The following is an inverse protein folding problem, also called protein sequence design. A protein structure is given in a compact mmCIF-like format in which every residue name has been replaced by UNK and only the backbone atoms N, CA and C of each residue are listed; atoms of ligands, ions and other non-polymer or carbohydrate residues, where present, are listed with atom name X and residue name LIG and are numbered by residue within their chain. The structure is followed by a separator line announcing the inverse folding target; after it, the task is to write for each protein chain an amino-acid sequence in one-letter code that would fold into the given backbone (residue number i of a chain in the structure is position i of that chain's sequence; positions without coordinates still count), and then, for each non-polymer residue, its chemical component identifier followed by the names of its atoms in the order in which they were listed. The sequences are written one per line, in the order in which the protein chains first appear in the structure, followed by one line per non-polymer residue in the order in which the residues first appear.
data_IF_406446682315
#
_entry.id   IF_406446682315
#
_cell.length_a   1.000
_cell.length_b   1.000
_cell.length_c   1.000
_cell.angle_alpha   90.00
_cell.angle_beta   90.00
_cell.angle_gamma   90.00
#
_symmetry.space_group_name_H-M   'P 1'
#
loop_
_entity.id
_entity.type
_entity.pdbx_description
1 polymer ?
#
# COMPACT_ATOMS: atom_id res chain seq x y z
N UNK A 1 -6.11 0.78 -24.09
CA UNK A 1 -5.52 0.62 -23.05
C UNK A 1 -5.75 2.46 -22.65
N UNK A 2 -5.85 2.26 -21.01
CA UNK A 2 -6.18 4.04 -20.50
C UNK A 2 -4.65 4.94 -20.59
N UNK A 3 -5.05 5.97 -20.82
CA UNK A 3 -4.10 6.99 -21.56
C UNK A 3 -3.46 7.14 -20.29
N UNK A 4 -2.18 6.47 -19.63
CA UNK A 4 -1.02 6.87 -18.51
C UNK A 4 -1.00 8.29 -18.66
N UNK A 5 -1.49 8.53 -17.37
CA UNK A 5 -0.77 10.13 -16.60
C UNK A 5 0.34 10.20 -16.34
N UNK A 6 1.48 10.59 -17.71
CA UNK A 6 2.92 10.65 -17.24
C UNK A 6 4.07 11.53 -18.68
N UNK A 7 4.80 11.41 -18.73
CA UNK A 7 6.14 12.08 -19.43
C UNK A 7 6.20 10.76 -20.04
N UNK A 8 5.54 10.11 -21.14
CA UNK A 8 5.88 9.21 -21.81
C UNK A 8 7.60 8.80 -22.11
N UNK A 9 7.97 8.16 -22.08
CA UNK A 9 9.75 7.64 -22.33
C UNK A 9 10.00 8.08 -24.09
N UNK A 10 8.95 7.79 -24.77
CA UNK A 10 9.24 7.82 -26.19
C UNK A 10 9.13 9.38 -26.71
N UNK A 11 8.47 10.23 -25.91
CA UNK A 11 8.22 11.84 -26.00
C UNK A 11 9.78 12.35 -25.51
N UNK A 12 10.45 11.95 -25.12
CA UNK A 12 11.48 12.51 -24.14
C UNK A 12 12.76 12.60 -25.41
N UNK A 13 13.16 13.81 -25.60
CA UNK A 13 14.40 14.00 -26.50
C UNK A 13 15.92 12.80 -25.92
N UNK A 14 16.05 12.44 -27.38
CA UNK A 14 16.91 11.35 -27.24
C UNK A 14 17.62 10.16 -26.52
N UNK A 15 16.22 10.13 -25.70
CA UNK A 15 15.84 8.65 -25.03
C UNK A 15 15.89 7.61 -26.22
N UNK A 16 16.78 6.68 -25.75
CA UNK A 16 16.86 5.30 -26.40
C UNK A 16 15.76 4.56 -26.95
N UNK A 17 15.22 4.57 -27.99
CA UNK A 17 13.51 3.45 -28.26
C UNK A 17 13.86 2.20 -28.33
N UNK A 18 15.12 1.80 -28.07
CA UNK A 18 15.32 0.20 -28.03
C UNK A 18 14.92 0.01 -26.20
N UNK A 19 15.61 0.87 -25.65
CA UNK A 19 15.53 1.52 -24.38
C UNK A 19 14.14 1.58 -23.70
N UNK A 20 13.22 2.19 -24.32
CA UNK A 20 12.09 2.67 -23.96
C UNK A 20 11.29 0.95 -24.14
N UNK A 21 11.43 0.63 -25.38
CA UNK A 21 10.88 -0.90 -26.20
C UNK A 21 10.48 -1.59 -24.46
N UNK A 22 12.24 -2.21 -24.20
CA UNK A 22 12.40 -2.93 -23.43
C UNK A 22 11.65 -2.89 -21.68
N UNK A 23 11.83 -1.46 -21.46
CA UNK A 23 10.95 -1.15 -20.43
C UNK A 23 9.39 -0.99 -20.06
N UNK A 24 8.79 -0.79 -21.48
CA UNK A 24 7.46 -1.08 -21.50
C UNK A 24 7.30 -2.93 -21.89
N UNK A 25 8.16 -3.63 -21.53
CA UNK A 25 7.45 -5.01 -21.57
C UNK A 25 7.84 -5.15 -19.63
N UNK A 26 8.04 -4.70 -18.94
CA UNK A 26 7.93 -4.15 -17.88
C UNK A 26 6.84 -3.58 -16.64
N UNK A 27 6.60 -2.65 -18.12
CA UNK A 27 5.12 -1.67 -17.81
C UNK A 27 5.76 -0.33 -17.49
N UNK A 28 6.85 -0.07 -17.72
CA UNK A 28 7.75 1.48 -17.26
C UNK A 28 7.35 2.05 -18.61
N UNK A 29 6.53 2.76 -18.84
CA UNK A 29 6.81 3.91 -20.12
C UNK A 29 6.70 5.54 -19.74
N UNK A 30 6.65 5.32 -18.99
CA UNK A 30 6.83 7.09 -18.46
C UNK A 30 8.05 6.89 -17.75
N UNK A 31 8.14 9.01 -17.84
CA UNK A 31 9.66 8.85 -16.89
C UNK A 31 8.93 8.68 -15.08
N UNK A 32 8.42 9.31 -14.75
CA UNK A 32 7.59 8.95 -13.46
C UNK A 32 8.18 7.31 -12.67
N UNK A 33 7.84 6.64 -13.55
CA UNK A 33 7.45 5.48 -13.90
C UNK A 33 9.00 4.96 -14.03
N UNK A 34 9.99 5.46 -14.37
CA UNK A 34 12.02 5.06 -14.51
C UNK A 34 12.38 5.21 -13.42
N UNK A 35 12.24 6.94 -12.93
CA UNK A 35 12.89 7.27 -12.13
C UNK A 35 12.27 6.66 -10.64
N UNK A 36 10.48 6.31 -10.42
CA UNK A 36 10.46 5.71 -9.22
C UNK A 36 11.53 4.46 -9.20
N UNK A 37 11.30 3.24 -10.12
CA UNK A 37 11.59 2.12 -10.69
C UNK A 37 13.50 1.84 -10.11
N UNK A 38 14.17 3.74 -10.40
CA UNK A 38 15.80 3.59 -10.30
C UNK A 38 16.51 3.63 -8.75
N UNK A 39 14.93 3.95 -7.89
CA UNK A 39 15.50 4.43 -6.11
C UNK A 39 15.59 3.19 -5.91
N UNK A 40 17.00 3.61 -4.87
CA UNK A 40 17.67 2.70 -3.82
C UNK A 40 18.69 1.49 -5.01
N UNK A 41 18.33 0.19 -4.64
CA UNK A 41 19.01 -0.76 -5.64
C UNK A 41 18.37 -1.12 -7.08
N UNK A 42 17.66 -0.18 -7.43
CA UNK A 42 16.30 -0.33 -8.49
C UNK A 42 17.67 -0.40 -9.95
N UNK A 43 18.44 1.02 -10.12
CA UNK A 43 19.32 0.75 -11.20
C UNK A 43 20.30 -0.55 -11.10
N UNK A 44 20.60 -0.94 -10.38
CA UNK A 44 21.01 -2.18 -10.60
C UNK A 44 20.20 -3.60 -11.30
N UNK A 45 19.15 -3.39 -11.00
CA UNK A 45 17.87 -4.85 -11.96
C UNK A 45 17.41 -3.84 -13.04
N UNK A 46 17.45 -2.68 -12.69
CA UNK A 46 17.36 -2.22 -14.46
C UNK A 46 18.16 -2.33 -15.55
N UNK A 47 19.64 -2.31 -14.92
CA UNK A 47 20.98 -2.62 -16.01
C UNK A 47 20.78 -4.12 -16.16
N UNK A 48 20.66 -4.86 -15.21
CA UNK A 48 20.74 -6.51 -15.95
C UNK A 48 19.60 -6.44 -16.69
N UNK A 49 18.50 -5.87 -16.73
CA UNK A 49 17.59 -6.00 -17.52
C UNK A 49 17.34 -5.68 -18.84
N UNK A 50 17.98 -4.79 -18.79
CA UNK A 50 18.42 -3.80 -20.43
C UNK A 50 19.62 -4.78 -21.02
N UNK A 51 19.96 -5.07 -20.08
CA UNK A 51 21.75 -5.46 -20.57
C UNK A 51 22.58 -4.91 -20.86
N UNK A 52 22.34 -3.92 -19.99
CA UNK A 52 23.26 -2.29 -19.85
C UNK A 52 24.19 -2.07 -18.80
N UNK A 53 25.27 -1.31 -18.34
CA UNK A 53 25.73 -1.13 -17.19
C UNK A 53 24.95 0.22 -16.40
N UNK A 54 25.42 -0.61 -15.02
CA UNK A 54 24.52 0.99 -14.02
C UNK A 54 24.54 2.13 -14.58
N UNK A 55 25.71 2.60 -14.61
CA UNK A 55 26.33 4.09 -15.69
C UNK A 55 25.51 4.36 -16.92
N UNK A 56 25.06 3.57 -17.45
CA UNK A 56 23.98 3.55 -18.40
C UNK A 56 22.76 4.13 -18.10
N UNK A 57 22.31 2.98 -17.36
CA UNK A 57 21.13 3.08 -16.88
C UNK A 57 20.90 4.12 -15.74
N UNK A 58 21.66 5.16 -15.35
CA UNK A 58 21.69 6.01 -14.44
C UNK A 58 21.69 6.94 -15.35
N UNK A 59 22.21 6.95 -16.67
CA UNK A 59 22.15 8.04 -17.74
C UNK A 59 20.73 8.04 -18.07
N UNK A 60 20.07 6.84 -18.39
CA UNK A 60 18.55 7.04 -18.82
C UNK A 60 17.61 7.29 -17.65
N UNK A 61 17.87 7.54 -16.62
CA UNK A 61 17.27 8.00 -15.22
C UNK A 61 17.06 9.16 -15.14
N UNK A 62 19.22 9.94 -15.45
CA UNK A 62 18.72 11.09 -14.81
C UNK A 62 18.65 11.66 -16.43
N UNK A 63 18.04 11.01 -17.82
CA UNK A 63 17.83 11.80 -18.58
C UNK A 63 16.44 11.92 -18.76
N UNK A 64 15.44 11.10 -17.95
CA UNK A 64 14.13 11.19 -17.29
C UNK A 64 13.75 11.91 -16.59
N UNK A 65 14.83 12.34 -15.69
CA UNK A 65 14.42 13.07 -14.44
C UNK A 65 14.77 14.64 -14.88
N UNK A 66 15.77 15.01 -16.07
CA UNK A 66 15.36 16.33 -16.34
C UNK A 66 14.58 16.72 -17.40
N UNK A 67 13.73 15.33 -17.95
CA UNK A 67 12.00 15.49 -18.76
C UNK A 67 10.80 15.80 -18.09
N UNK A 68 11.34 15.52 -16.71
CA UNK A 68 9.68 16.03 -16.04
C UNK A 68 9.74 17.28 -15.07
N UNK A 69 8.57 18.09 -14.68
CA UNK A 69 8.82 19.28 -14.27
C UNK A 69 8.29 18.83 -12.21
N UNK A 70 9.52 19.34 -12.01
CA UNK A 70 9.75 19.50 -10.31
C UNK A 70 9.09 17.89 -9.55
N UNK A 71 9.44 16.90 -10.62
CA UNK A 71 8.84 15.53 -10.08
C UNK A 71 9.82 15.16 -9.08
N UNK A 72 9.38 15.57 -7.41
CA UNK A 72 9.41 14.93 -6.12
C UNK A 72 8.51 13.22 -6.33
N UNK A 73 9.12 12.42 -5.92
CA UNK A 73 8.95 10.84 -6.63
C UNK A 73 8.13 11.06 -5.05
N UNK A 74 6.50 10.41 -4.76
CA UNK A 74 5.82 10.98 -3.52
C UNK A 74 6.02 10.13 -2.50
N UNK A 75 7.41 10.23 -2.07
CA UNK A 75 7.58 9.83 -0.48
C UNK A 75 7.25 11.08 -0.09
N UNK A 76 6.84 12.28 -0.16
CA UNK A 76 7.06 13.66 1.01
C UNK A 76 5.02 12.96 1.49
N UNK A 77 4.18 12.14 1.14
CA UNK A 77 3.49 11.44 0.64
C UNK A 77 3.24 10.25 1.80
N UNK A 78 3.95 9.08 1.29
CA UNK A 78 4.27 8.57 1.91
C UNK A 78 4.69 7.94 3.11
N UNK A 79 5.88 9.19 3.31
CA UNK A 79 6.29 9.35 4.73
C UNK A 79 5.30 10.07 5.38
N UNK A 80 4.26 10.26 5.36
CA UNK A 80 3.29 10.74 6.60
C UNK A 80 1.99 9.86 6.94
N UNK A 81 1.92 8.43 6.22
CA UNK A 81 0.86 7.85 7.02
C UNK A 81 1.66 6.69 8.03
N UNK A 82 0.79 7.00 8.67
CA UNK A 82 1.32 5.64 10.09
C UNK A 82 1.42 4.10 9.13
N UNK A 83 2.34 3.08 10.09
CA UNK A 83 2.56 2.07 10.13
C UNK A 83 1.37 1.22 10.61
N UNK A 84 0.16 2.11 10.67
CA UNK A 84 -1.04 1.55 11.11
C UNK A 84 -1.02 0.83 12.59
N UNK A 85 -1.30 -0.60 12.59
CA UNK A 85 -1.29 -1.55 13.68
C UNK A 85 -0.11 -1.95 14.68
N UNK A 86 0.97 -1.54 13.89
CA UNK A 86 2.52 -1.38 14.74
C UNK A 86 2.38 -0.65 15.57
N UNK A 87 3.39 -0.44 16.89
CA UNK A 87 3.75 0.66 17.39
C UNK A 87 4.86 1.70 16.36
N UNK A 88 5.23 2.64 16.90
CA UNK A 88 5.97 3.28 16.18
C UNK A 88 6.88 2.95 17.12
N UNK A 89 7.37 1.66 16.58
CA UNK A 89 8.83 1.62 17.32
C UNK A 89 9.94 3.01 16.99
N UNK A 90 11.01 3.31 17.22
CA UNK A 90 11.81 4.12 16.78
C UNK A 90 12.05 3.73 15.62
N UNK A 91 12.24 4.39 14.40
CA UNK A 91 12.95 3.69 13.38
C UNK A 91 14.21 3.46 13.27
N UNK A 92 14.72 2.61 13.11
CA UNK A 92 16.40 2.77 12.93
C UNK A 92 16.67 4.05 12.34
N UNK A 93 18.08 4.77 12.32
CA UNK A 93 18.27 5.83 11.34
C UNK A 93 18.04 5.64 9.96
N UNK A 94 17.63 6.40 8.85
CA UNK A 94 17.25 6.20 7.89
C UNK A 94 19.01 5.62 7.05
N UNK A 95 19.99 6.46 7.89
CA UNK A 95 21.73 6.01 7.57
C UNK A 95 21.62 4.84 7.95
N UNK A 96 21.20 4.39 9.15
CA UNK A 96 21.40 3.32 9.52
C UNK A 96 21.04 2.16 8.03
N UNK A 97 22.07 1.51 7.81
CA UNK A 97 21.76 0.19 6.15
C UNK A 97 20.82 -0.46 7.13
N UNK A 98 19.62 -0.62 7.10
CA UNK A 98 18.95 -1.68 6.88
C UNK A 98 19.05 -2.74 7.29
N UNK A 99 19.41 -3.65 8.38
CA UNK A 99 20.23 -5.01 8.67
C UNK A 99 19.38 -5.87 7.69
N UNK A 100 20.35 -6.34 7.05
CA UNK A 100 20.12 -7.39 5.52
C UNK A 100 19.15 -8.04 5.67
N UNK A 101 17.64 -7.71 5.23
CA UNK A 101 16.70 -8.76 5.74
C UNK A 101 17.03 -9.94 6.30
N UNK A 102 16.60 -9.75 7.19
CA UNK A 102 17.26 -11.04 7.90
C UNK A 102 17.09 -12.49 7.36
N UNK A 103 18.28 -13.18 6.38
CA UNK A 103 18.41 -14.35 6.27
C UNK A 103 18.23 -15.39 7.24
N UNK A 104 16.79 -14.88 8.34
CA UNK A 104 16.49 -15.94 9.39
C UNK A 104 15.84 -17.07 8.67
N UNK A 105 16.31 -18.28 8.62
CA UNK A 105 16.08 -19.10 8.42
C UNK A 105 14.20 -19.53 8.21
N UNK A 106 13.99 -19.30 7.91
CA UNK A 106 12.18 -18.97 8.03
C UNK A 106 11.59 -20.91 8.13
N UNK A 107 10.62 -20.66 9.46
CA UNK A 107 10.33 -21.86 10.01
C UNK A 107 9.62 -22.46 8.85
N UNK A 108 9.70 -24.11 8.66
CA UNK A 108 8.91 -24.98 7.41
C UNK A 108 7.88 -24.48 7.27
N UNK A 109 6.83 -24.71 8.81
CA UNK A 109 5.45 -24.03 8.30
C UNK A 109 5.32 -23.29 9.79
N UNK A 110 3.99 -22.02 9.25
CA UNK A 110 3.56 -21.13 10.40
C UNK A 110 2.02 -21.53 10.16
N UNK A 111 1.53 -21.70 11.63
CA UNK A 111 -0.02 -22.08 12.06
C UNK A 111 -0.67 -20.92 12.82
N UNK A 112 -1.07 -19.62 12.35
CA UNK A 112 -1.41 -19.02 13.55
C UNK A 112 -3.29 -19.20 13.75
N UNK A 113 -3.97 -20.15 13.49
CA UNK A 113 -5.47 -20.37 14.01
C UNK A 113 -5.56 -20.46 15.25
N UNK A 114 -4.85 -21.20 15.75
CA UNK A 114 -5.01 -20.69 17.46
C UNK A 114 -5.06 -19.68 18.07
N UNK A 115 -4.52 -18.82 17.38
CA UNK A 115 -4.58 -17.08 17.35
C UNK A 115 -5.19 -16.79 16.91
N UNK A 116 -5.99 -16.67 16.01
CA UNK A 116 -7.20 -16.01 15.57
C UNK A 116 -8.45 -15.94 15.84
N UNK A 117 -9.08 -14.91 16.33
CA UNK A 117 -10.39 -15.13 16.15
C UNK A 117 -11.25 -15.56 15.40
N UNK A 118 -12.69 -16.03 15.59
CA UNK A 118 -13.56 -16.85 14.59
C UNK A 118 -13.35 -16.31 12.96
N UNK A 119 -13.54 -16.77 12.27
CA UNK A 119 -14.01 -16.33 10.43
C UNK A 119 -14.45 -15.76 10.48
N UNK A 120 -15.16 -14.21 10.29
CA UNK A 120 -16.46 -13.89 9.94
C UNK A 120 -16.55 -13.96 8.11
N UNK A 121 -17.78 -12.83 7.97
CA UNK A 121 -18.07 -13.27 6.44
C UNK A 121 -18.99 -11.84 6.49
N UNK A 122 -18.12 -10.91 5.43
CA UNK A 122 -18.23 -9.68 4.84
C UNK A 122 -19.53 -10.00 3.82
N UNK A 123 -20.04 -11.03 3.75
CA UNK A 123 -21.29 -11.02 2.48
C UNK A 123 -20.95 -10.54 0.92
N UNK A 124 -21.78 -9.76 0.67
CA UNK A 124 -21.60 -9.12 -1.28
C UNK A 124 -21.02 -7.81 -0.41
N UNK A 125 -20.87 -6.90 0.23
CA UNK A 125 -20.36 -6.03 0.39
C UNK A 125 -18.77 -5.79 0.16
N UNK A 126 -18.43 -4.99 -0.44
CA UNK A 126 -16.75 -4.43 -0.43
C UNK A 126 -16.15 -3.96 1.03
N UNK A 127 -16.45 -4.82 1.88
CA UNK A 127 -15.58 -4.44 3.46
C UNK A 127 -14.60 -5.49 3.55
N UNK A 128 -14.13 -5.57 2.70
CA UNK A 128 -13.03 -6.51 2.99
C UNK A 128 -11.57 -5.91 3.79
N UNK A 129 -11.31 -4.69 3.97
CA UNK A 129 -10.11 -4.13 4.45
C UNK A 129 -10.22 -4.07 5.77
N UNK A 130 -11.51 -3.93 6.13
CA UNK A 130 -12.01 -3.41 7.55
C UNK A 130 -12.12 -5.06 8.15
N UNK A 131 -12.20 -6.14 7.54
CA UNK A 131 -12.29 -7.34 7.95
C UNK A 131 -11.01 -7.92 8.57
N UNK A 132 -10.33 -7.53 7.35
CA UNK A 132 -8.67 -8.23 7.24
C UNK A 132 -8.19 -6.75 8.12
N UNK A 133 -8.33 -5.92 8.61
CA UNK A 133 -7.79 -5.24 9.28
C UNK A 133 -7.72 -5.13 11.53
N UNK A 134 -9.01 -5.56 11.17
CA UNK A 134 -9.54 -5.92 12.24
C UNK A 134 -9.32 -7.11 12.79
N UNK A 135 -8.91 -8.09 12.18
CA UNK A 135 -8.49 -9.28 12.46
C UNK A 135 -7.22 -9.21 13.04
N UNK A 136 -6.29 -8.65 12.20
CA UNK A 136 -5.10 -8.24 12.57
C UNK A 136 -4.92 -7.69 13.77
N UNK A 137 -5.82 -6.16 13.91
CA UNK A 137 -5.45 -5.57 15.57
C UNK A 137 -6.15 -6.81 16.68
N UNK A 138 -7.39 -7.74 16.62
CA UNK A 138 -7.19 -8.74 17.30
C UNK A 138 -6.29 -9.77 17.46
N UNK A 139 -5.33 -10.36 16.33
CA UNK A 139 -4.58 -11.16 16.76
C UNK A 139 -3.15 -10.09 17.86
N UNK A 140 -3.13 -8.97 17.65
CA UNK A 140 -1.80 -8.28 18.18
C UNK A 140 -2.09 -8.19 19.54
N UNK A 141 -3.79 -8.05 19.60
CA UNK A 141 -4.22 -7.99 21.02
C UNK A 141 -4.07 -9.32 21.85
N UNK A 142 -3.70 -10.62 21.61
CA UNK A 142 -3.43 -11.42 22.32
C UNK A 142 -4.71 -12.41 22.23
N UNK A 143 -5.65 -12.13 21.92
CA UNK A 143 -6.80 -12.39 22.91
C UNK A 143 -8.02 -12.94 21.63
N UNK A 144 -7.76 -14.28 21.65
CA UNK A 144 -8.94 -15.06 20.49
C UNK A 144 -10.21 -14.78 20.56
N UNK A 145 -10.75 -14.40 21.40
CA UNK A 145 -12.10 -13.79 22.19
C UNK A 145 -12.44 -12.48 21.50
N UNK A 146 -11.29 -12.04 21.54
CA UNK A 146 -11.87 -10.60 20.97
C UNK A 146 -12.62 -10.40 19.49
N UNK A 147 -13.73 -9.35 19.46
CA UNK A 147 -14.75 -9.37 18.72
C UNK A 147 -15.03 -7.63 18.04
N UNK A 148 -14.15 -7.19 17.34
CA UNK A 148 -13.98 -5.69 17.44
C UNK A 148 -15.24 -5.24 16.13
N UNK A 149 -15.77 -4.55 16.07
CA UNK A 149 -16.44 -4.05 15.02
C UNK A 149 -16.67 -3.53 13.42
N UNK A 150 -15.83 -4.45 12.68
CA UNK A 150 -16.04 -4.52 11.36
C UNK A 150 -16.88 -2.89 10.43
N UNK A 151 -17.98 -2.65 10.74
CA UNK A 151 -19.20 -1.96 10.56
C UNK A 151 -18.79 -0.50 11.05
N UNK A 152 -17.99 -0.33 12.06
CA UNK A 152 -17.67 1.10 12.81
C UNK A 152 -16.61 1.41 12.13
N UNK A 153 -15.67 0.07 11.94
CA UNK A 153 -13.99 0.19 10.88
C UNK A 153 -14.11 1.04 9.70
N UNK A 154 -15.13 0.23 8.88
CA UNK A 154 -15.64 0.54 7.38
C UNK A 154 -16.32 1.69 7.31
N UNK A 155 -16.98 2.62 8.31
CA UNK A 155 -17.79 3.73 8.36
C UNK A 155 -17.36 4.58 8.43
N UNK A 156 -16.14 4.50 9.70
CA UNK A 156 -14.58 5.55 9.75
C UNK A 156 -14.08 5.72 8.83
N UNK A 157 -13.21 4.72 8.05
CA UNK A 157 -12.75 4.58 6.99
C UNK A 157 -13.50 5.54 6.00
N UNK A 158 -15.19 5.04 5.45
CA UNK A 158 -15.65 5.80 4.68
C UNK A 158 -15.68 7.26 5.37
N UNK A 159 -15.98 7.89 6.72
CA UNK A 159 -15.63 9.11 6.80
C UNK A 159 -14.33 9.82 6.71
N UNK A 160 -13.18 8.81 6.57
CA UNK A 160 -12.03 9.36 6.26
C UNK A 160 -11.47 9.67 5.21
N UNK A 161 -11.53 8.72 4.12
CA UNK A 161 -11.30 8.65 2.62
C UNK A 161 -12.24 9.63 1.65
N UNK A 162 -13.36 9.82 2.41
CA UNK A 162 -14.07 10.66 1.52
C UNK A 162 -14.86 9.41 -0.11
N UNK A 163 -14.67 8.63 0.13
CA UNK A 163 -14.46 7.80 -1.46
C UNK A 163 -15.80 6.96 -1.39
N UNK A 164 -16.85 7.48 -2.86
CA UNK A 164 -18.38 6.97 -2.38
C UNK A 164 -18.99 5.64 -3.21
N UNK A 165 -17.78 4.91 -3.44
CA UNK A 165 -17.79 3.74 -3.36
C UNK A 165 -17.88 2.50 -2.25
N UNK A 166 -17.65 1.52 -2.84
CA UNK A 166 -17.34 -0.14 -2.05
C UNK A 166 -16.11 0.22 -2.20
N UNK A 167 -14.98 -0.56 -0.96
CA UNK A 167 -13.99 -0.51 -0.51
C UNK A 167 -13.69 0.54 0.22
N UNK A 168 -12.01 0.53 0.58
CA UNK A 168 -11.21 1.69 0.98
C UNK A 168 -9.67 0.85 1.05
N UNK A 169 -8.69 1.98 1.34
CA UNK A 169 -7.66 0.98 1.65
C UNK A 169 -7.19 0.65 2.82
N UNK A 170 -6.10 -0.28 3.16
CA UNK A 170 -5.68 -0.94 4.23
C UNK A 170 -4.95 0.12 5.05
N UNK A 171 -4.07 1.45 4.63
CA UNK A 171 -3.67 2.45 5.15
C UNK A 171 -4.85 3.43 5.79
N UNK A 172 -5.67 3.08 5.11
CA UNK A 172 -6.26 4.27 5.77
C UNK A 172 -7.65 3.44 7.25
N UNK A 173 -7.70 2.24 7.12
CA UNK A 173 -7.95 1.58 8.14
C UNK A 173 -7.09 1.11 9.27
N UNK A 174 -5.79 1.08 8.63
CA UNK A 174 -4.92 1.38 10.22
C UNK A 174 -4.61 2.69 10.47
N UNK A 175 -4.59 3.75 9.92
CA UNK A 175 -4.90 5.21 10.03
C UNK A 175 -6.26 5.23 11.50
N UNK A 176 -7.03 4.99 10.72
CA UNK A 176 -8.23 4.92 11.81
C UNK A 176 -7.91 4.11 13.34
N UNK A 177 -7.25 2.59 12.97
CA UNK A 177 -7.34 2.01 14.29
C UNK A 177 -6.16 3.08 15.01
N UNK A 178 -4.80 3.28 14.46
CA UNK A 178 -4.28 4.67 15.45
C UNK A 178 -4.76 5.45 16.15
N UNK A 179 -5.65 7.03 15.21
CA UNK A 179 -6.22 7.48 15.92
C UNK A 179 -7.25 7.22 16.54
N UNK A 180 -8.33 6.38 16.21
CA UNK A 180 -9.72 6.33 17.04
C UNK A 180 -9.52 5.67 17.57
N UNK A 181 -9.09 4.17 17.11
CA UNK A 181 -9.22 2.94 17.34
C UNK A 181 -10.71 1.80 16.83
N UNK A 182 -11.08 1.18 17.81
CA UNK A 182 -12.31 0.53 16.73
C UNK A 182 -13.40 0.06 18.02
N UNK A 183 -14.40 0.15 17.75
CA UNK A 183 -15.64 -0.40 19.21
C UNK A 183 -15.53 -1.73 19.60
N UNK A 184 -16.04 -2.94 20.21
CA UNK A 184 -16.50 -3.82 19.88
C UNK A 184 -17.69 -4.33 19.08
N UNK A 185 -17.85 -5.13 18.50
CA UNK A 185 -19.07 -5.64 17.65
C UNK A 185 -20.41 -5.08 18.52
N UNK A 186 -20.17 -5.62 19.67
CA UNK A 186 -21.69 -5.60 20.34
C UNK A 186 -22.04 -4.46 20.28
N UNK A 187 -20.81 -2.89 20.17
CA UNK A 187 -21.74 -1.44 20.07
C UNK A 187 -22.05 -1.30 18.75
N UNK A 188 -21.50 -1.70 17.60
CA UNK A 188 -22.06 -1.85 16.25
C UNK A 188 -22.08 -2.80 15.58
N UNK A 189 -22.71 -3.46 15.50
CA UNK A 189 -23.03 -4.53 14.68
C UNK A 189 -22.70 -4.80 13.36
N UNK A 190 -22.21 -5.75 12.99
CA UNK A 190 -22.13 -5.45 11.38
C UNK A 190 -23.95 -5.84 10.65
N UNK A 191 -23.61 -4.73 9.76
CA UNK A 191 -24.72 -5.20 9.03
C UNK A 191 -24.50 -5.57 7.04
N UNK A 192 -24.54 -6.79 7.20
CA UNK A 192 -24.02 -7.10 5.42
C UNK A 192 -24.85 -7.02 4.46
N UNK A 193 -26.18 -5.77 4.66
CA UNK A 193 -26.62 -5.59 3.56
C UNK A 193 -26.29 -4.33 2.93
N UNK A 194 -26.60 -4.36 1.53
CA UNK A 194 -25.73 -2.93 0.97
C UNK A 194 -26.87 -1.86 1.17
N UNK A 195 -26.72 -0.59 1.45
CA UNK A 195 -27.77 0.52 1.25
C UNK A 195 -27.14 1.53 0.67
N UNK A 196 -27.56 1.46 -0.88
CA UNK A 196 -27.83 2.54 -1.76
C UNK A 196 -27.53 3.76 -1.60
N UNK A 197 -26.76 4.53 -1.69
CA UNK A 197 -25.97 5.70 -1.43
C UNK A 197 -25.67 5.94 -0.08
N UNK A 198 -25.10 4.86 0.78
CA UNK A 198 -24.85 5.07 1.79
C UNK A 198 -24.06 3.82 2.29
N UNK A 199 -23.07 3.96 1.53
CA UNK A 199 -21.82 2.50 1.86
C UNK A 199 -21.60 2.31 3.37
N UNK A 200 -20.90 3.69 3.76
CA UNK A 200 -20.30 3.51 5.08
C UNK A 200 -21.49 2.86 6.04
N UNK A 201 -23.10 3.02 5.66
CA UNK A 201 -23.83 3.17 6.28
C UNK A 201 -24.02 3.62 7.67
N UNK A 202 -23.67 5.06 7.85
CA UNK A 202 -23.64 6.00 8.75
C UNK A 202 -25.21 6.39 9.27
N UNK A 203 -25.37 7.72 9.86
CA UNK A 203 -24.66 7.74 10.81
C UNK A 203 -24.08 6.73 11.96
N UNK A 204 -23.30 6.82 12.66
CA UNK A 204 -23.59 6.42 14.34
C UNK A 204 -24.30 6.07 14.85
N UNK A 205 -24.82 4.84 15.27
CA UNK A 205 -26.06 4.52 16.70
C UNK A 205 -25.66 5.57 17.70
#
# INVERSE_FOLDING_TARGET
MADKLGTLLTSIDGFPSDAAEQLAGLWITTAEELIAAAEGDGVSGLAEYLGATTDETAALVARAQAAVPDFSPVRDVLDNFGTGALDEMEGADPDDEPPRASRATMPPSVNLIDKMPAVRNQRSRGTCVAHACAGVREYLEGNTKSNLSEQFLYWACKDRDKWPGEGTWINIAMDVLKDTGVCVEMIWPYNPDKIAGNEGQGPPP
#
